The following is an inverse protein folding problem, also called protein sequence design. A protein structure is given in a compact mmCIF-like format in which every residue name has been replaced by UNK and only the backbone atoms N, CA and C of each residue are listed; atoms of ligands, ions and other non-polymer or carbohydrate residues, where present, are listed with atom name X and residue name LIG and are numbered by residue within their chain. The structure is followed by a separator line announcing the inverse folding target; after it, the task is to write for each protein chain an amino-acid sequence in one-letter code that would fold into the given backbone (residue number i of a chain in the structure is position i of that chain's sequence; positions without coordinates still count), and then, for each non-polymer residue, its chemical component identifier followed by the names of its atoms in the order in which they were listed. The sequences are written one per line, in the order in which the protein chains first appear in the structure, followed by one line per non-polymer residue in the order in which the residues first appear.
data_IF_064849277727
#
_entry.id   IF_064849277727
#
_cell.length_a   1.000
_cell.length_b   1.000
_cell.length_c   1.000
_cell.angle_alpha   90.00
_cell.angle_beta   90.00
_cell.angle_gamma   90.00
#
_symmetry.space_group_name_H-M   'P 1'
#
loop_
_entity.id
_entity.type
_entity.pdbx_description
1 polymer ?
#
# COMPACT_ATOMS: atom_id res chain seq x y z
N UNK A 1 -53.37 29.68 -1.24
CA UNK A 1 -52.44 30.50 -0.73
C UNK A 1 -51.71 29.96 0.58
N UNK A 2 -50.08 29.84 0.16
CA UNK A 2 -49.65 29.63 1.49
C UNK A 2 -48.36 30.57 1.01
N UNK A 3 -47.53 31.13 1.29
CA UNK A 3 -46.71 32.13 1.29
C UNK A 3 -45.61 31.52 1.80
N UNK A 4 -43.96 31.51 0.86
CA UNK A 4 -43.02 31.11 0.95
C UNK A 4 -42.15 32.22 1.63
N UNK A 5 -41.23 32.04 2.89
CA UNK A 5 -40.31 32.78 3.60
C UNK A 5 -39.65 32.21 5.35
N UNK A 6 -38.48 31.93 4.76
CA UNK A 6 -37.47 32.59 5.62
C UNK A 6 -36.40 31.40 5.47
N UNK A 7 -35.14 32.25 5.03
CA UNK A 7 -34.00 31.46 4.26
C UNK A 7 -33.29 32.01 6.19
N UNK A 8 -32.85 31.43 6.49
CA UNK A 8 -31.72 31.11 7.69
C UNK A 8 -30.23 30.65 6.84
N UNK A 9 -29.72 31.85 7.26
CA UNK A 9 -28.44 31.99 7.04
C UNK A 9 -27.55 31.85 8.14
N UNK A 10 -26.71 31.05 8.12
CA UNK A 10 -25.89 30.48 8.90
C UNK A 10 -24.52 30.31 8.03
N UNK A 11 -23.89 31.40 8.61
CA UNK A 11 -22.74 32.03 8.38
C UNK A 11 -22.54 32.53 10.31
N UNK A 12 -20.82 32.06 10.76
CA UNK A 12 -20.06 32.20 11.84
C UNK A 12 -20.82 31.51 12.94
N UNK A 13 -19.62 30.61 13.71
CA UNK A 13 -18.29 30.80 13.91
C UNK A 13 -17.91 28.96 14.10
N UNK A 14 -17.38 28.38 12.68
CA UNK A 14 -16.41 27.43 13.24
C UNK A 14 -14.80 27.70 12.90
N UNK A 15 -14.06 27.92 14.33
CA UNK A 15 -12.58 28.43 13.64
C UNK A 15 -12.07 27.38 12.82
N UNK A 16 -11.25 27.42 11.94
CA UNK A 16 -10.50 26.72 11.13
C UNK A 16 -9.83 25.66 12.16
N UNK A 17 -9.18 24.93 11.60
CA UNK A 17 -8.53 23.51 12.17
C UNK A 17 -7.19 24.01 12.52
N UNK A 18 -6.44 25.05 11.76
CA UNK A 18 -5.33 25.95 12.10
C UNK A 18 -5.02 26.88 13.23
N UNK A 19 -7.03 27.03 13.31
CA UNK A 19 -6.83 28.71 13.66
C UNK A 19 -7.21 28.18 15.46
N UNK A 20 -7.62 27.49 15.62
CA UNK A 20 -8.06 26.20 16.96
C UNK A 20 -6.62 26.05 17.41
N UNK A 21 -5.80 25.59 16.93
CA UNK A 21 -4.45 24.79 17.34
C UNK A 21 -3.81 25.83 18.09
N UNK A 22 -3.71 27.41 16.95
CA UNK A 22 -2.85 28.60 17.38
C UNK A 22 -3.47 29.42 18.91
N UNK A 23 -4.75 29.19 19.08
CA UNK A 23 -5.33 29.13 20.49
C UNK A 23 -5.01 28.36 21.50
N UNK A 24 -5.40 26.78 21.05
CA UNK A 24 -4.83 26.43 22.31
C UNK A 24 -3.45 26.21 22.76
N UNK A 25 -2.21 26.35 21.65
CA UNK A 25 -1.18 26.69 22.05
C UNK A 25 -0.66 28.27 22.84
N UNK A 26 -1.81 29.03 22.85
CA UNK A 26 -1.96 30.39 23.19
C UNK A 26 -2.34 30.64 24.49
N UNK A 27 -3.59 29.52 24.81
CA UNK A 27 -4.01 29.14 25.95
C UNK A 27 -2.72 28.05 27.00
N UNK A 28 -2.17 27.34 26.53
CA UNK A 28 -0.90 26.46 26.84
C UNK A 28 0.01 27.21 27.52
N UNK A 29 0.28 28.37 26.47
CA UNK A 29 1.52 28.92 27.05
C UNK A 29 1.31 30.20 28.54
N UNK A 30 -0.36 30.11 28.63
CA UNK A 30 -0.19 31.17 29.84
C UNK A 30 -0.50 30.27 30.99
N UNK A 31 -0.86 28.62 30.56
CA UNK A 31 -0.99 27.42 31.70
C UNK A 31 0.29 26.98 32.44
N UNK A 32 1.42 27.06 31.59
CA UNK A 32 2.60 26.62 31.72
C UNK A 32 3.29 28.19 32.27
N UNK A 33 3.11 29.26 32.10
CA UNK A 33 3.37 30.22 33.11
C UNK A 33 3.33 30.25 34.49
N UNK A 34 1.45 30.26 34.55
CA UNK A 34 1.26 30.23 35.85
C UNK A 34 1.51 28.82 36.52
N UNK A 35 1.89 27.71 35.95
CA UNK A 35 1.83 26.64 36.98
C UNK A 35 3.15 26.30 37.05
N UNK A 36 4.36 26.63 36.26
CA UNK A 36 5.58 25.83 35.77
C UNK A 36 6.87 26.70 35.53
N UNK A 37 6.68 27.66 35.11
CA UNK A 37 7.63 28.39 34.61
C UNK A 37 8.51 28.93 35.87
N UNK A 38 7.97 29.44 36.96
CA UNK A 38 8.67 29.27 38.33
C UNK A 38 9.90 28.59 38.30
N UNK A 39 9.59 27.12 38.56
CA UNK A 39 10.75 25.98 38.59
C UNK A 39 11.27 25.51 37.76
N UNK A 40 11.04 25.70 36.28
CA UNK A 40 11.43 25.14 35.17
C UNK A 40 12.07 25.93 33.89
N UNK A 41 12.01 27.33 34.36
CA UNK A 41 12.46 28.17 33.36
C UNK A 41 11.22 29.02 32.92
N UNK A 42 11.32 29.91 32.10
CA UNK A 42 10.19 30.68 30.80
C UNK A 42 9.77 29.42 30.06
N UNK A 43 8.73 29.80 28.97
CA UNK A 43 8.81 28.58 28.39
C UNK A 43 9.73 28.45 27.00
N UNK A 44 10.26 29.33 26.74
CA UNK A 44 11.52 29.57 25.07
C UNK A 44 12.94 28.21 26.09
N UNK A 45 13.06 28.26 27.01
CA UNK A 45 14.27 28.33 28.01
C UNK A 45 13.65 27.16 29.03
N UNK A 46 12.72 26.46 28.73
CA UNK A 46 12.41 25.47 29.58
C UNK A 46 13.17 24.36 29.50
N UNK A 47 13.70 23.91 30.62
CA UNK A 47 14.07 22.41 31.13
C UNK A 47 13.02 21.44 30.31
N UNK A 48 12.01 21.11 30.30
CA UNK A 48 11.03 20.25 29.89
C UNK A 48 10.44 20.74 28.47
N UNK A 49 11.22 21.10 27.70
CA UNK A 49 10.30 21.04 26.05
C UNK A 49 10.06 20.00 25.81
N UNK A 50 8.90 19.91 24.71
CA UNK A 50 8.62 18.58 24.27
C UNK A 50 8.45 17.24 25.71
N UNK A 51 7.70 17.84 26.26
CA UNK A 51 7.14 16.88 27.18
C UNK A 51 5.58 16.82 26.91
N UNK A 52 5.09 15.30 26.97
CA UNK A 52 3.63 14.87 26.44
C UNK A 52 2.24 15.08 27.69
N UNK A 53 1.62 15.24 27.52
CA UNK A 53 0.21 15.78 28.46
C UNK A 53 0.26 14.76 29.53
N UNK A 54 0.83 13.51 29.13
CA UNK A 54 0.89 11.99 29.80
C UNK A 54 2.09 11.96 30.50
N UNK A 55 2.86 12.56 30.16
CA UNK A 55 4.38 12.76 30.95
C UNK A 55 4.60 13.62 31.80
N UNK A 56 3.74 14.87 31.71
CA UNK A 56 3.25 15.75 32.48
C UNK A 56 2.18 15.13 33.96
N UNK A 57 1.12 14.35 33.74
CA UNK A 57 0.73 14.34 34.26
C UNK A 57 1.16 12.88 35.64
N UNK A 58 2.20 12.16 34.72
CA UNK A 58 2.31 11.05 35.46
C UNK A 58 3.75 11.73 36.20
N UNK A 59 4.19 13.04 36.09
CA UNK A 59 5.37 13.48 36.79
C UNK A 59 4.93 14.55 38.02
N UNK A 60 3.70 15.15 37.95
CA UNK A 60 2.83 15.82 39.07
C UNK A 60 2.44 14.85 39.87
N UNK A 61 1.89 13.50 39.16
CA UNK A 61 1.99 12.43 40.85
C UNK A 61 2.76 12.02 41.43
N UNK A 62 4.15 11.82 40.72
CA UNK A 62 5.49 11.73 41.07
C UNK A 62 6.22 11.96 42.03
N UNK A 63 6.32 13.29 42.12
CA UNK A 63 6.66 14.55 42.22
C UNK A 63 6.62 15.46 43.42
N UNK A 64 6.84 15.32 45.04
CA UNK A 64 6.02 15.45 45.94
C UNK A 64 6.29 17.42 45.74
N UNK A 65 6.77 18.28 45.15
CA UNK A 65 6.82 19.39 45.28
C UNK A 65 6.18 19.59 44.01
N UNK A 66 5.51 19.06 43.43
CA UNK A 66 4.26 19.21 42.25
C UNK A 66 3.03 18.40 42.34
N UNK A 67 2.84 18.58 43.91
CA UNK A 67 1.25 17.45 44.46
C UNK A 67 0.75 18.71 43.89
N UNK A 68 1.10 19.68 44.62
CA UNK A 68 -0.42 21.02 44.45
C UNK A 68 -0.97 21.07 43.71
N UNK A 69 -0.50 20.52 42.29
CA UNK A 69 -0.57 21.32 40.87
C UNK A 69 -1.78 20.12 40.66
N UNK A 70 -3.09 21.05 40.43
CA UNK A 70 -4.52 19.89 40.11
C UNK A 70 -4.79 20.79 38.43
N UNK A 71 -4.69 20.10 37.58
CA UNK A 71 -4.48 20.22 35.79
C UNK A 71 -5.49 19.41 35.28
N UNK A 72 -6.36 19.73 34.48
CA UNK A 72 -7.34 18.84 34.10
C UNK A 72 -6.63 18.15 32.78
N UNK A 73 -7.31 17.35 31.73
CA UNK A 73 -6.26 16.72 30.84
C UNK A 73 -6.43 17.45 29.64
N UNK A 74 -7.50 18.20 29.32
CA UNK A 74 -7.04 19.28 28.20
C UNK A 74 -6.31 20.29 28.55
N UNK A 75 -6.26 21.07 30.02
CA UNK A 75 -4.99 22.06 30.10
C UNK A 75 -3.63 21.64 30.01
N UNK A 76 -3.70 20.28 30.45
CA UNK A 76 -2.12 19.26 30.44
C UNK A 76 -2.37 19.14 28.68
N UNK A 77 -3.01 19.08 27.63
CA UNK A 77 -2.46 18.73 26.15
C UNK A 77 -2.38 20.14 25.97
N UNK A 78 -2.66 21.06 26.32
CA UNK A 78 -2.61 22.60 26.34
C UNK A 78 -0.64 22.82 26.65
N UNK A 79 -0.77 22.41 27.89
CA UNK A 79 0.98 23.05 28.22
C UNK A 79 1.71 22.09 27.01
N UNK A 80 1.47 20.73 26.63
CA UNK A 80 2.35 19.92 25.73
C UNK A 80 2.20 20.73 24.50
N UNK A 81 1.48 21.22 24.27
CA UNK A 81 1.30 22.23 22.99
C UNK A 81 1.93 23.15 22.67
N UNK A 82 2.49 23.55 24.00
CA UNK A 82 3.47 24.97 24.36
C UNK A 82 4.77 24.53 24.58
N UNK A 83 4.71 23.42 25.35
CA UNK A 83 5.67 23.15 25.77
C UNK A 83 6.56 21.82 23.83
N UNK A 84 6.08 21.85 23.31
CA UNK A 84 6.54 21.84 22.40
C UNK A 84 7.35 22.44 21.05
N UNK A 85 8.94 22.09 21.08
CA UNK A 85 9.23 22.93 19.91
C UNK A 85 8.30 22.26 18.73
N UNK A 86 8.70 23.81 17.87
CA UNK A 86 7.95 23.29 16.64
C UNK A 86 8.39 22.07 15.86
N UNK A 87 8.80 20.96 16.12
CA UNK A 87 8.77 19.71 15.92
C UNK A 87 7.75 18.51 16.36
N UNK A 88 6.61 19.16 17.37
CA UNK A 88 6.56 18.33 17.98
C UNK A 88 4.40 18.49 18.25
N UNK A 89 3.78 18.43 17.32
CA UNK A 89 2.34 19.22 16.93
C UNK A 89 2.29 19.35 15.62
N UNK A 90 2.87 19.91 14.48
CA UNK A 90 2.97 19.78 13.58
C UNK A 90 3.02 18.28 13.30
N UNK A 91 2.24 17.20 12.60
CA UNK A 91 2.94 16.25 11.73
C UNK A 91 3.78 16.89 10.88
N UNK A 92 4.58 16.43 11.04
CA UNK A 92 5.78 17.01 9.89
C UNK A 92 5.10 15.77 8.17
N UNK A 93 4.42 16.30 7.85
CA UNK A 93 3.94 16.48 6.63
C UNK A 93 5.39 16.06 6.39
N UNK A 94 5.70 14.92 5.62
CA UNK A 94 7.03 14.71 5.37
C UNK A 94 6.85 15.28 3.79
N UNK A 95 7.84 16.06 3.81
CA UNK A 95 7.85 17.18 2.49
C UNK A 95 8.62 16.92 1.64
N UNK A 96 8.55 16.99 0.70
CA UNK A 96 9.51 15.85 0.21
C UNK A 96 10.09 17.71 -1.05
N UNK A 97 9.97 18.53 -0.51
CA UNK A 97 9.97 19.45 -1.41
C UNK A 97 11.75 19.77 -1.08
N UNK A 98 12.31 19.68 -0.27
CA UNK A 98 13.89 19.62 -0.10
C UNK A 98 14.69 18.73 -1.32
N UNK A 99 15.52 19.64 -2.28
CA UNK A 99 16.41 19.03 -3.28
C UNK A 99 17.28 17.98 -2.47
N UNK A 100 18.05 18.38 -1.51
CA UNK A 100 18.45 17.47 -0.66
C UNK A 100 18.13 16.55 -0.30
N UNK A 101 16.75 16.61 0.37
CA UNK A 101 16.14 14.70 0.69
C UNK A 101 15.72 13.97 -0.49
N UNK A 102 16.31 13.98 -1.93
CA UNK A 102 15.62 13.52 -3.21
C UNK A 102 16.68 12.51 -2.96
N UNK A 103 16.28 11.25 -3.32
CA UNK A 103 17.46 10.07 -3.23
C UNK A 103 18.18 10.46 -4.14
N UNK A 104 19.78 9.41 -4.40
CA UNK A 104 20.54 9.15 -5.26
C UNK A 104 19.99 8.04 -6.15
N UNK A 105 20.51 7.85 -7.41
CA UNK A 105 21.02 6.37 -7.64
C UNK A 105 20.88 5.56 -7.06
N UNK A 106 20.83 4.54 -7.42
CA UNK A 106 21.44 2.89 -7.12
C UNK A 106 21.64 2.24 -8.01
N UNK A 107 22.69 1.37 -8.43
CA UNK A 107 22.96 0.80 -9.08
C UNK A 107 22.47 -0.34 -8.92
N UNK A 108 21.88 -1.13 -8.03
CA UNK A 108 20.77 -2.68 -8.14
C UNK A 108 19.40 -2.19 -8.71
N UNK A 109 19.17 -3.39 -8.74
CA UNK A 109 17.54 -3.44 -9.30
C UNK A 109 16.25 -3.23 -8.49
N UNK A 110 15.52 -2.51 -8.29
CA UNK A 110 14.39 -2.97 -7.72
C UNK A 110 13.60 -3.97 -7.72
N UNK A 111 13.42 -4.99 -6.46
CA UNK A 111 12.83 -6.12 -6.91
C UNK A 111 11.41 -5.85 -6.69
N UNK A 112 10.07 -6.67 -7.52
CA UNK A 112 8.97 -6.44 -7.42
C UNK A 112 8.56 -7.24 -6.36
N UNK A 113 7.73 -6.96 -5.56
CA UNK A 113 7.23 -7.64 -4.57
C UNK A 113 6.31 -9.21 -5.14
N UNK A 114 5.95 -10.29 -4.51
CA UNK A 114 5.39 -11.30 -5.32
C UNK A 114 4.16 -10.98 -5.74
N UNK A 115 3.15 -10.06 -4.69
CA UNK A 115 2.17 -9.80 -5.67
C UNK A 115 2.30 -9.00 -6.72
N UNK A 116 3.65 -7.93 -7.12
CA UNK A 116 3.35 -7.20 -8.05
C UNK A 116 3.93 -8.12 -9.26
N UNK A 117 4.78 -9.41 -8.87
CA UNK A 117 5.31 -10.09 -10.49
C UNK A 117 3.78 -10.87 -10.54
N UNK A 118 3.31 -11.43 -9.36
CA UNK A 118 1.79 -11.86 -9.99
C UNK A 118 0.73 -11.02 -11.05
N UNK A 119 0.26 -10.24 -10.56
CA UNK A 119 0.04 -8.39 -11.57
C UNK A 119 0.38 -8.58 -12.63
N UNK A 120 1.79 -8.58 -12.55
CA UNK A 120 2.31 -8.37 -13.98
C UNK A 120 1.73 -9.42 -14.76
N UNK A 121 1.98 -10.76 -14.14
CA UNK A 121 2.00 -11.58 -14.80
C UNK A 121 0.83 -11.99 -15.65
N UNK A 122 -0.12 -11.52 -14.78
CA UNK A 122 -1.90 -11.54 -15.08
C UNK A 122 -1.83 -10.79 -16.29
N UNK A 123 -1.34 -9.20 -16.00
CA UNK A 123 -1.41 -8.22 -17.71
C UNK A 123 -0.93 -8.56 -18.64
N UNK A 124 0.26 -9.64 -18.29
CA UNK A 124 0.74 -10.05 -19.41
C UNK A 124 0.28 -11.31 -20.01
N UNK A 125 0.32 -12.23 -19.91
CA UNK A 125 -0.44 -13.65 -20.04
C UNK A 125 -1.69 -13.49 -20.26
N UNK A 126 -2.28 -13.73 -21.37
CA UNK A 126 -3.80 -14.42 -21.34
C UNK A 126 -4.43 -15.25 -20.53
N UNK A 127 -5.31 -15.00 -20.47
CA UNK A 127 -6.62 -15.07 -18.80
C UNK A 127 -6.27 -16.77 -19.00
N UNK A 128 -6.70 -17.84 -19.81
CA UNK A 128 -6.54 -19.04 -19.87
C UNK A 128 -5.48 -20.07 -19.80
N UNK A 129 -4.37 -19.08 -20.15
CA UNK A 129 -2.67 -19.64 -19.34
C UNK A 129 -2.48 -18.85 -18.02
N UNK A 130 -3.10 -17.51 -18.10
CA UNK A 130 -2.77 -17.38 -16.69
C UNK A 130 -3.48 -18.04 -15.32
N UNK A 131 -4.71 -18.66 -15.96
CA UNK A 131 -5.84 -19.84 -14.96
C UNK A 131 -4.83 -21.16 -15.14
N UNK A 132 -4.53 -21.43 -15.96
CA UNK A 132 -3.76 -22.99 -16.22
C UNK A 132 -3.16 -23.70 -14.70
N UNK A 133 -3.31 -24.95 -14.13
CA UNK A 133 -3.82 -25.58 -13.19
C UNK A 133 -2.03 -25.51 -12.53
N UNK A 134 -1.06 -25.60 -13.75
CA UNK A 134 0.40 -25.92 -13.52
C UNK A 134 0.82 -24.52 -13.15
N UNK A 135 0.02 -23.72 -13.71
CA UNK A 135 0.64 -22.30 -13.65
C UNK A 135 0.14 -21.59 -12.41
N UNK A 136 -0.41 -21.64 -11.58
CA UNK A 136 -1.56 -21.65 -10.74
C UNK A 136 -0.73 -22.32 -9.32
N UNK A 137 -0.08 -23.49 -9.96
CA UNK A 137 1.02 -24.20 -8.85
C UNK A 137 2.33 -23.49 -9.09
N UNK A 138 2.58 -23.16 -9.82
CA UNK A 138 3.83 -22.47 -9.75
C UNK A 138 3.73 -20.97 -9.24
N UNK A 139 2.67 -20.34 -9.68
CA UNK A 139 2.88 -18.87 -9.12
C UNK A 139 2.60 -18.33 -6.86
N UNK A 140 2.07 -20.62 -6.66
CA UNK A 140 2.19 -20.80 -5.54
C UNK A 140 3.03 -21.10 -4.73
N UNK A 141 4.50 -21.00 -5.46
CA UNK A 141 5.67 -21.54 -5.16
C UNK A 141 6.49 -20.36 -4.90
N UNK A 142 6.34 -19.21 -5.32
CA UNK A 142 7.06 -17.76 -5.48
C UNK A 142 7.14 -17.64 -3.96
N UNK A 143 8.77 -17.21 -3.48
CA UNK A 143 8.76 -16.69 -1.75
C UNK A 143 8.09 -15.58 -1.15
N UNK A 144 7.83 -15.90 0.17
CA UNK A 144 6.91 -14.75 0.82
C UNK A 144 7.76 -13.51 0.33
N UNK A 145 7.30 -12.43 0.39
CA UNK A 145 7.99 -10.92 0.84
C UNK A 145 7.98 -11.10 2.54
N UNK A 146 9.01 -10.80 3.00
CA UNK A 146 9.37 -10.44 4.60
C UNK A 146 9.72 -9.34 5.00
N UNK A 147 9.26 -8.25 6.14
CA UNK A 147 10.32 -7.17 6.47
C UNK A 147 12.00 -7.41 6.87
N UNK A 148 12.01 -8.49 7.56
CA UNK A 148 13.64 -8.73 7.84
C UNK A 148 14.79 -8.95 6.82
N UNK A 149 13.81 -9.37 5.81
CA UNK A 149 15.04 -9.68 4.40
C UNK A 149 14.55 -8.72 3.18
N UNK A 150 14.06 -7.68 3.08
CA UNK A 150 13.67 -6.99 2.21
C UNK A 150 15.13 -6.08 1.50
N UNK A 151 15.54 -6.74 0.84
CA UNK A 151 17.38 -6.62 -0.29
C UNK A 151 15.95 -5.73 -1.15
N UNK A 152 15.74 -4.66 -1.11
CA UNK A 152 14.77 -4.02 -1.87
C UNK A 152 15.77 -3.65 -3.56
N UNK A 153 16.78 -3.85 -3.50
CA UNK A 153 17.90 -3.76 -3.93
C UNK A 153 18.77 -5.11 -4.48
N UNK A 154 18.39 -5.52 -5.89
CA UNK A 154 19.57 -6.94 -6.10
C UNK A 154 19.39 -7.08 -7.50
N UNK A 155 20.65 -7.25 -8.26
CA UNK A 155 20.91 -7.35 -9.62
C UNK A 155 20.67 -8.75 -10.06
N UNK A 156 20.17 -9.70 -9.10
CA UNK A 156 19.93 -10.87 -9.49
C UNK A 156 18.41 -11.11 -9.09
N UNK A 157 17.63 -12.01 -9.64
CA UNK A 157 16.36 -12.76 -9.64
C UNK A 157 16.69 -13.60 -8.49
N UNK A 158 15.62 -14.27 -7.74
CA UNK A 158 16.13 -15.45 -7.07
C UNK A 158 15.66 -16.73 -8.25
N UNK A 159 16.38 -17.92 -7.94
CA UNK A 159 16.32 -18.87 -8.34
C UNK A 159 15.18 -19.66 -8.98
N UNK A 160 13.67 -19.19 -7.37
CA UNK A 160 12.42 -19.44 -7.70
C UNK A 160 11.84 -18.60 -8.68
N UNK A 161 12.38 -17.58 -8.70
CA UNK A 161 11.39 -16.18 -9.24
C UNK A 161 11.55 -16.49 -11.15
N UNK A 162 13.20 -16.98 -11.62
CA UNK A 162 13.07 -17.23 -12.42
C UNK A 162 12.82 -18.83 -12.83
N UNK A 163 12.60 -19.50 -12.52
CA UNK A 163 12.10 -20.80 -12.54
C UNK A 163 10.18 -21.28 -12.88
N UNK A 164 9.68 -19.82 -11.87
CA UNK A 164 8.53 -19.92 -12.38
C UNK A 164 8.20 -19.22 -13.38
N UNK A 165 8.75 -18.17 -13.80
CA UNK A 165 8.72 -17.55 -15.12
C UNK A 165 8.91 -18.72 -16.50
N UNK A 166 9.82 -19.48 -16.10
CA UNK A 166 10.28 -20.53 -17.43
C UNK A 166 9.10 -21.59 -16.89
N UNK A 167 8.69 -21.74 -16.17
CA UNK A 167 7.22 -22.75 -16.03
C UNK A 167 6.30 -21.95 -16.32
N UNK A 168 6.04 -21.11 -16.52
CA UNK A 168 4.98 -20.16 -17.75
C UNK A 168 5.18 -19.95 -18.78
N UNK A 169 6.78 -19.87 -19.14
CA UNK A 169 6.68 -19.73 -20.73
C UNK A 169 6.59 -21.39 -20.86
N UNK A 170 6.78 -22.06 -20.69
CA UNK A 170 6.79 -23.49 -21.04
C UNK A 170 5.49 -24.07 -21.20
N UNK A 171 4.77 -23.86 -20.27
CA UNK A 171 3.44 -24.11 -19.86
C UNK A 171 2.48 -23.30 -21.13
N UNK A 172 2.56 -21.75 -21.50
CA UNK A 172 2.05 -21.54 -22.18
C UNK A 172 2.56 -21.96 -23.95
N UNK A 173 3.62 -22.31 -23.99
CA UNK A 173 4.15 -22.75 -25.80
C UNK A 173 2.88 -24.02 -25.50
N UNK A 174 2.94 -25.00 -24.85
CA UNK A 174 2.10 -26.11 -25.05
C UNK A 174 0.66 -26.04 -24.93
N UNK A 175 0.24 -24.86 -24.23
CA UNK A 175 -1.44 -24.52 -24.28
C UNK A 175 -1.29 -23.94 -25.59
N UNK A 176 -0.82 -23.08 -26.41
CA UNK A 176 -0.91 -22.61 -28.17
C UNK A 176 -0.59 -23.47 -29.40
N UNK A 177 0.16 -24.22 -28.67
CA UNK A 177 0.33 -25.93 -29.64
C UNK A 177 -0.90 -26.60 -29.58
N UNK A 178 -1.56 -26.61 -28.46
CA UNK A 178 -2.23 -27.41 -28.91
C UNK A 178 -3.69 -27.08 -29.72
N UNK A 179 -3.66 -25.94 -30.18
CA UNK A 179 -4.73 -25.58 -31.21
C UNK A 179 -4.15 -24.31 -31.73
N UNK A 180 -4.37 -23.63 -33.71
CA UNK A 180 -3.91 -22.77 -33.83
C UNK A 180 -4.79 -21.31 -33.39
N UNK A 181 -5.86 -21.52 -33.32
CA UNK A 181 -6.80 -20.61 -32.42
C UNK A 181 -6.23 -19.99 -31.12
N UNK A 182 -5.67 -20.80 -30.21
CA UNK A 182 -4.92 -20.67 -29.34
C UNK A 182 -3.64 -19.31 -29.82
N UNK A 183 -2.72 -20.02 -30.79
CA UNK A 183 -1.99 -18.92 -31.29
C UNK A 183 -2.21 -17.42 -31.33
N UNK A 184 -3.17 -17.08 -32.24
CA UNK A 184 -4.05 -16.06 -32.57
C UNK A 184 -4.26 -15.39 -31.50
N UNK A 185 -4.95 -16.40 -30.76
CA UNK A 185 -5.10 -15.68 -29.31
C UNK A 185 -3.84 -14.58 -28.45
N UNK A 186 -2.86 -15.41 -28.71
CA UNK A 186 -1.27 -14.68 -28.12
C UNK A 186 -0.91 -14.08 -28.92
N UNK A 187 -0.73 -14.36 -30.30
CA UNK A 187 0.24 -13.50 -31.27
C UNK A 187 -0.32 -12.22 -31.74
N UNK A 188 -1.54 -12.48 -32.14
CA UNK A 188 -2.49 -12.06 -33.15
C UNK A 188 -2.96 -12.37 -33.86
N UNK A 189 -4.32 -12.04 -34.75
CA UNK A 189 -4.55 -12.88 -36.06
C UNK A 189 -3.66 -12.59 -36.74
N UNK A 190 -2.93 -12.07 -37.48
CA UNK A 190 -1.66 -11.87 -38.42
C UNK A 190 -0.83 -13.13 -38.52
N UNK A 191 -0.74 -13.27 -36.99
CA UNK A 191 0.41 -14.99 -36.88
C UNK A 191 0.08 -16.12 -37.76
N UNK A 192 -1.29 -16.06 -37.83
CA UNK A 192 -1.16 -17.51 -38.72
C UNK A 192 -1.02 -17.26 -40.07
N UNK A 193 -0.45 -15.99 -40.32
CA UNK A 193 0.12 -15.98 -42.13
C UNK A 193 1.25 -16.47 -42.17
N UNK A 194 1.29 -17.57 -43.19
CA UNK A 194 2.50 -18.25 -43.53
C UNK A 194 3.55 -18.16 -44.82
N UNK A 195 4.70 -17.58 -45.13
CA UNK A 195 5.61 -16.57 -44.06
C UNK A 195 4.49 -15.49 -43.30
N UNK A 196 4.94 -15.48 -41.82
CA UNK A 196 4.76 -13.95 -41.18
C UNK A 196 5.25 -12.65 -41.69
N UNK A 197 4.19 -11.69 -41.72
CA UNK A 197 5.25 -10.66 -42.77
C UNK A 197 6.17 -9.89 -41.24
N UNK A 198 7.23 -9.32 -41.52
CA UNK A 198 7.20 -8.52 -40.27
C UNK A 198 6.94 -7.46 -40.04
N UNK A 199 5.74 -6.91 -40.54
CA UNK A 199 4.83 -5.98 -39.96
C UNK A 199 3.65 -6.32 -38.87
N UNK A 200 3.41 -7.56 -39.31
CA UNK A 200 2.68 -8.25 -38.45
C UNK A 200 3.56 -8.49 -37.12
N UNK A 201 4.94 -8.92 -37.26
CA UNK A 201 5.60 -9.18 -35.92
C UNK A 201 5.42 -7.73 -35.09
N UNK A 202 6.11 -6.56 -36.04
CA UNK A 202 5.98 -5.57 -35.44
C UNK A 202 4.44 -4.51 -34.74
N UNK A 203 3.41 -5.39 -35.03
CA UNK A 203 2.35 -5.26 -34.16
C UNK A 203 2.13 -6.00 -32.91
N UNK A 204 2.42 -7.04 -33.21
CA UNK A 204 2.61 -8.14 -31.99
C UNK A 204 3.63 -7.15 -31.02
N UNK A 205 4.50 -6.98 -31.36
CA UNK A 205 5.55 -5.99 -30.61
C UNK A 205 5.13 -5.17 -29.64
N UNK A 206 4.55 -3.98 -30.56
CA UNK A 206 3.80 -2.81 -29.83
C UNK A 206 2.99 -2.85 -29.19
N UNK A 207 2.35 -3.64 -29.44
CA UNK A 207 0.55 -4.44 -28.57
C UNK A 207 1.42 -4.90 -27.43
N UNK A 208 2.34 -5.59 -27.28
CA UNK A 208 2.93 -6.66 -25.96
C UNK A 208 3.64 -5.90 -25.47
N UNK A 209 4.54 -5.30 -26.14
CA UNK A 209 5.58 -3.93 -24.93
C UNK A 209 5.56 -3.52 -23.30
N UNK A 210 3.79 -3.25 -23.35
CA UNK A 210 3.43 -2.63 -22.30
C UNK A 210 3.09 -4.06 -20.65
N UNK A 211 2.86 -4.58 -21.76
CA UNK A 211 2.55 -5.93 -20.89
C UNK A 211 3.77 -6.63 -19.67
N UNK A 212 5.03 -6.27 -21.09
CA UNK A 212 6.22 -6.87 -20.44
C UNK A 212 7.04 -6.09 -19.88
N UNK A 213 7.16 -5.65 -20.58
CA UNK A 213 7.91 -4.50 -20.28
C UNK A 213 7.58 -2.46 -20.00
N UNK A 214 6.31 -2.56 -19.59
CA UNK A 214 5.61 -1.68 -19.38
C UNK A 214 5.85 -0.07 -19.66
N UNK A 215 6.73 -0.26 -21.32
CA UNK A 215 7.15 1.27 -22.10
C UNK A 215 7.22 0.50 -23.06
N UNK A 216 6.80 1.50 -24.39
CA UNK A 216 7.75 0.77 -25.62
C UNK A 216 8.94 0.46 -25.54
N UNK A 217 9.17 -0.61 -26.57
CA UNK A 217 10.46 -1.18 -27.09
C UNK A 217 11.17 0.53 -27.57
N UNK A 218 12.30 0.02 -27.06
CA UNK A 218 13.40 0.87 -27.71
C UNK A 218 14.08 0.39 -28.95
N UNK A 219 14.16 1.24 -29.59
CA UNK A 219 14.41 0.68 -30.92
C UNK A 219 15.46 -0.51 -31.32
N UNK A 220 16.52 -0.72 -30.70
CA UNK A 220 17.36 -1.31 -30.25
C UNK A 220 16.87 -3.03 -29.62
N UNK A 221 15.60 -2.63 -29.01
CA UNK A 221 15.12 -3.84 -28.44
C UNK A 221 14.12 -4.43 -29.43
N UNK A 222 13.41 -3.29 -30.14
CA UNK A 222 12.58 -3.92 -31.18
C UNK A 222 13.65 -4.83 -32.37
N UNK A 223 14.59 -4.12 -33.06
CA UNK A 223 15.86 -4.99 -33.94
C UNK A 223 16.15 -6.31 -33.34
N UNK A 224 16.54 -5.77 -31.84
CA UNK A 224 16.97 -7.16 -31.24
C UNK A 224 16.11 -9.01 -31.86
N UNK A 225 14.88 -8.44 -31.23
CA UNK A 225 13.85 -9.11 -31.10
C UNK A 225 13.36 -9.43 -32.28
N UNK A 226 13.37 -8.75 -33.12
CA UNK A 226 12.77 -9.00 -34.54
C UNK A 226 14.15 -10.17 -35.38
N UNK A 227 15.37 -9.79 -34.85
CA UNK A 227 16.39 -10.35 -35.50
C UNK A 227 15.98 -12.13 -35.05
N UNK A 228 15.96 -12.33 -33.70
CA UNK A 228 15.49 -13.58 -33.00
C UNK A 228 14.47 -14.47 -33.78
N UNK A 229 13.13 -13.42 -34.26
CA UNK A 229 11.89 -13.38 -34.79
C UNK A 229 12.84 -13.98 -36.11
N UNK A 230 13.10 -13.58 -37.40
CA UNK A 230 13.98 -14.08 -38.25
C UNK A 230 14.88 -15.25 -38.63
N UNK A 231 15.47 -15.29 -37.43
CA UNK A 231 17.04 -16.26 -37.21
C UNK A 231 15.77 -17.98 -36.90
N UNK A 232 14.62 -17.60 -35.78
CA UNK A 232 13.45 -18.92 -35.67
C UNK A 232 13.38 -19.09 -36.73
N UNK A 233 12.93 -18.62 -37.86
CA UNK A 233 12.03 -19.05 -39.11
C UNK A 233 10.70 -18.14 -39.71
N UNK A 234 10.71 -16.95 -38.84
CA UNK A 234 9.92 -16.03 -39.15
C UNK A 234 8.47 -16.54 -39.27
N UNK A 235 8.08 -17.48 -38.23
CA UNK A 235 6.53 -18.13 -38.08
C UNK A 235 5.98 -18.23 -36.65
N UNK A 236 5.23 -19.33 -36.31
CA UNK A 236 5.29 -19.56 -34.79
C UNK A 236 6.29 -19.54 -33.94
N UNK A 237 7.53 -20.31 -34.79
CA UNK A 237 8.66 -20.87 -33.69
C UNK A 237 9.15 -19.60 -33.62
N UNK A 238 9.27 -18.75 -34.07
CA UNK A 238 9.63 -17.29 -33.98
C UNK A 238 9.30 -16.56 -32.69
N UNK A 239 7.70 -16.72 -32.92
CA UNK A 239 7.29 -16.12 -31.74
C UNK A 239 7.10 -16.54 -30.68
N UNK A 240 7.40 -18.35 -30.70
CA UNK A 240 7.51 -18.75 -29.17
C UNK A 240 8.69 -18.63 -28.27
N UNK A 241 9.78 -18.08 -29.75
CA UNK A 241 11.03 -18.11 -29.62
C UNK A 241 11.14 -16.80 -28.58
N UNK A 242 10.92 -15.50 -29.52
CA UNK A 242 10.56 -13.71 -28.34
C UNK A 242 9.73 -13.76 -27.62
N UNK A 243 8.69 -14.78 -27.13
CA UNK A 243 7.69 -14.80 -26.00
C UNK A 243 8.79 -15.20 -24.89
N UNK A 244 9.14 -16.25 -24.88
CA UNK A 244 10.22 -17.12 -24.11
C UNK A 244 11.29 -15.97 -23.64
N UNK A 245 12.31 -15.26 -24.29
CA UNK A 245 12.92 -14.32 -24.37
C UNK A 245 12.61 -13.03 -23.22
N UNK A 246 10.95 -12.47 -24.14
CA UNK A 246 10.65 -11.91 -22.86
C UNK A 246 9.81 -12.22 -21.59
N UNK A 247 9.14 -13.50 -21.56
CA UNK A 247 9.47 -13.96 -20.48
C UNK A 247 10.43 -13.97 -18.90
N UNK A 248 11.86 -14.27 -19.70
CA UNK A 248 12.60 -14.41 -18.62
C UNK A 248 13.58 -12.92 -19.06
N UNK A 249 12.90 -12.18 -19.42
CA UNK A 249 13.67 -10.42 -19.77
C UNK A 249 13.36 -10.39 -17.71
N UNK A 250 14.52 -9.51 -17.28
CA UNK A 250 14.56 -8.95 -16.04
C UNK A 250 13.21 -7.91 -15.60
N UNK A 251 12.68 -7.42 -16.73
CA UNK A 251 11.54 -6.66 -16.73
C UNK A 251 10.47 -7.37 -15.80
N UNK A 252 10.33 -8.85 -16.09
CA UNK A 252 9.61 -9.92 -15.21
C UNK A 252 9.52 -9.54 -13.84
N UNK A 253 10.40 -9.20 -13.12
CA UNK A 253 10.94 -9.23 -11.77
C UNK A 253 11.19 -8.28 -11.09
N UNK A 254 11.78 -7.12 -11.97
CA UNK A 254 12.46 -5.87 -11.49
C UNK A 254 11.40 -4.89 -12.12
N UNK A 255 11.42 -3.66 -10.94
CA UNK A 255 11.02 -2.41 -11.35
C UNK A 255 12.50 -1.61 -12.05
N UNK A 256 12.42 -1.77 -13.40
CA UNK A 256 13.88 -1.29 -14.05
C UNK A 256 13.52 0.37 -14.37
N UNK A 257 14.25 1.11 -13.75
CA UNK A 257 14.50 2.84 -13.22
C UNK A 257 15.81 3.02 -13.99
N UNK A 258 16.07 3.20 -15.26
CA UNK A 258 17.38 3.76 -15.68
C UNK A 258 16.78 5.18 -16.41
N UNK A 259 16.46 6.06 -15.89
CA UNK A 259 16.32 7.14 -16.31
C UNK A 259 16.94 8.15 -17.36
N UNK A 260 16.96 9.24 -16.71
CA UNK A 260 17.76 10.27 -18.08
C UNK A 260 18.79 10.74 -17.76
N UNK A 261 20.11 11.31 -17.46
CA UNK A 261 20.95 11.89 -16.57
C UNK A 261 20.48 13.34 -16.36
N UNK A 262 20.79 13.69 -14.84
CA UNK A 262 20.41 14.45 -14.37
C UNK A 262 21.61 14.94 -13.54
N UNK A 263 22.00 16.11 -12.53
CA UNK A 263 22.52 16.80 -11.78
C UNK A 263 23.54 15.54 -11.03
N UNK A 264 24.35 14.97 -10.72
CA UNK A 264 25.67 14.42 -10.27
C UNK A 264 25.09 13.27 -10.25
N UNK A 265 25.00 12.38 -8.94
CA UNK A 265 24.19 10.77 -8.79
C UNK A 265 22.93 11.23 -8.71
N UNK A 266 22.42 11.63 -9.61
CA UNK A 266 20.36 11.55 -9.36
C UNK A 266 20.09 11.21 -11.29
N UNK A 267 19.30 10.54 -11.29
CA UNK A 267 19.09 10.76 -12.38
C UNK A 267 17.10 10.97 -12.62
N UNK A 268 16.85 11.94 -13.79
CA UNK A 268 15.45 11.82 -13.82
C UNK A 268 14.73 11.37 -14.34
N UNK A 269 13.77 10.06 -13.82
CA UNK A 269 12.85 9.30 -14.08
C UNK A 269 11.96 10.11 -15.37
N UNK A 270 11.90 8.76 -16.73
CA UNK A 270 11.10 9.33 -17.68
C UNK A 270 9.49 9.12 -17.40
N UNK A 271 8.35 9.60 -18.56
CA UNK A 271 7.67 9.55 -17.95
C UNK A 271 6.87 8.21 -17.84
N UNK A 272 7.64 7.32 -18.75
CA UNK A 272 6.73 5.76 -18.40
C UNK A 272 7.41 5.08 -17.23
N UNK A 273 8.04 5.47 -16.69
CA UNK A 273 9.08 5.26 -15.26
C UNK A 273 8.36 5.58 -14.31
N UNK A 274 7.71 7.41 -14.21
CA UNK A 274 6.58 7.55 -13.36
C UNK A 274 5.56 6.84 -13.52
N UNK A 275 4.64 6.63 -14.45
CA UNK A 275 3.79 5.93 -15.10
C UNK A 275 3.81 4.67 -13.72
N UNK A 276 4.81 3.52 -14.22
CA UNK A 276 5.15 2.49 -13.58
C UNK A 276 5.20 2.68 -11.71
N UNK A 277 5.72 3.66 -11.29
CA UNK A 277 5.90 4.08 -10.30
C UNK A 277 4.80 4.57 -9.46
N UNK A 278 3.75 5.04 -10.23
CA UNK A 278 2.39 5.56 -9.72
C UNK A 278 1.59 4.21 -9.60
N UNK A 279 1.61 3.41 -10.53
CA UNK A 279 0.65 2.52 -10.42
C UNK A 279 0.44 1.36 -9.63
N UNK A 280 2.21 0.79 -9.90
CA UNK A 280 2.69 -0.07 -8.57
C UNK A 280 2.75 0.60 -7.64
N UNK A 281 3.27 1.97 -6.59
CA UNK A 281 2.59 1.91 -5.48
C UNK A 281 0.74 2.48 -5.19
N UNK A 282 0.37 2.65 -6.04
CA UNK A 282 -1.42 3.02 -5.39
C UNK A 282 -2.24 1.75 -6.01
N UNK A 283 -1.57 0.76 -6.86
CA UNK A 283 -2.59 -0.31 -7.02
C UNK A 283 -1.70 -1.57 -7.03
N UNK A 284 -0.80 -1.84 -7.04
CA UNK A 284 0.17 -2.39 -6.73
C UNK A 284 0.34 -3.51 -8.39
N UNK A 285 -0.36 -2.46 -9.47
CA UNK A 285 -0.29 -3.47 -10.89
C UNK A 285 0.20 -2.76 -12.14
N UNK A 286 0.51 -3.06 -13.20
CA UNK A 286 0.95 -2.36 -14.39
C UNK A 286 0.32 -1.02 -14.58
N UNK A 287 0.31 0.29 -14.93
CA UNK A 287 -0.14 1.36 -15.57
C UNK A 287 -1.27 0.60 -16.29
N UNK A 288 -2.30 1.63 -16.07
CA UNK A 288 -3.36 1.08 -17.14
C UNK A 288 -3.53 1.92 -18.31
N UNK A 289 -4.86 1.86 -19.67
CA UNK A 289 -4.02 2.50 -20.55
C UNK A 289 -4.40 3.73 -20.38
N UNK A 290 -5.09 4.60 -20.01
CA UNK A 290 -5.18 6.22 -19.04
C UNK A 290 -3.86 6.84 -18.47
N UNK A 291 -3.44 6.07 -17.71
CA UNK A 291 -1.87 6.10 -17.70
C UNK A 291 -0.64 5.94 -18.20
N UNK A 292 -0.97 5.17 -19.09
CA UNK A 292 -0.21 5.05 -20.27
C UNK A 292 -0.22 5.54 -21.14
N UNK A 293 -0.81 6.12 -21.66
CA UNK A 293 -1.61 7.17 -22.42
C UNK A 293 -0.46 8.29 -22.17
N UNK A 294 -1.16 8.82 -21.03
CA UNK A 294 -0.66 10.35 -20.29
C UNK A 294 1.42 10.26 -20.59
N UNK A 295 1.43 8.59 -19.94
CA UNK A 295 3.18 8.53 -20.43
C UNK A 295 3.47 8.66 -21.94
N UNK A 296 2.58 8.61 -23.09
CA UNK A 296 3.10 8.54 -24.20
C UNK A 296 2.98 10.04 -24.88
N UNK A 297 2.68 10.87 -23.93
CA UNK A 297 2.75 12.53 -24.05
C UNK A 297 3.84 13.20 -23.09
N UNK A 298 4.57 13.46 -24.05
CA UNK A 298 6.34 13.80 -23.73
C UNK A 298 6.18 15.05 -22.62
N UNK A 299 6.34 14.73 -21.97
CA UNK A 299 6.92 15.81 -20.67
C UNK A 299 5.36 15.75 -20.04
N UNK A 300 4.70 15.16 -20.03
CA UNK A 300 3.63 15.03 -19.38
C UNK A 300 3.60 14.61 -17.52
N UNK A 301 3.86 13.46 -17.93
CA UNK A 301 4.77 13.17 -16.26
C UNK A 301 5.45 13.48 -15.54
N UNK A 302 5.92 14.42 -15.93
CA UNK A 302 7.32 15.20 -15.71
C UNK A 302 6.64 16.60 -14.92
N UNK A 303 5.26 17.25 -14.48
CA UNK A 303 4.73 17.91 -14.16
C UNK A 303 4.07 17.19 -12.71
N UNK A 304 4.36 17.82 -11.61
CA UNK A 304 3.85 17.00 -10.29
C UNK A 304 2.13 17.27 -10.43
N UNK A 305 1.56 18.44 -10.97
CA UNK A 305 0.39 18.17 -10.98
C UNK A 305 -0.88 16.78 -11.56
N UNK A 306 -0.08 16.86 -12.58
CA UNK A 306 -0.46 16.00 -13.62
C UNK A 306 0.26 14.46 -12.88
N UNK A 307 1.38 14.45 -12.22
CA UNK A 307 1.45 13.30 -11.06
C UNK A 307 -0.30 13.01 -10.35
N UNK A 308 0.07 14.18 -9.35
CA UNK A 308 -1.04 14.09 -8.68
C UNK A 308 -2.71 14.16 -9.05
N UNK A 309 -3.47 14.40 -10.02
CA UNK A 309 -3.95 13.89 -10.78
C UNK A 309 -3.88 12.38 -11.02
N UNK A 310 -3.14 11.83 -11.41
CA UNK A 310 -3.06 10.75 -11.76
C UNK A 310 -2.98 9.36 -10.62
N UNK A 311 -2.51 10.06 -9.73
CA UNK A 311 -2.69 9.59 -8.36
C UNK A 311 -3.87 9.75 -7.52
N UNK A 312 -4.30 10.24 -7.91
CA UNK A 312 -5.86 10.95 -7.46
C UNK A 312 -6.72 9.83 -7.75
N UNK A 313 -6.71 10.47 -8.91
CA UNK A 313 -7.49 8.98 -9.79
C UNK A 313 -7.28 7.41 -9.75
N UNK A 314 -6.35 6.95 -9.39
CA UNK A 314 -6.02 5.59 -9.19
C UNK A 314 -5.98 5.03 -8.03
N UNK A 315 -5.88 6.28 -6.81
CA UNK A 315 -6.72 5.80 -5.29
C UNK A 315 -8.16 5.89 -4.98
N UNK A 316 -8.93 6.88 -5.78
CA UNK A 316 -10.06 7.68 -6.01
C UNK A 316 -10.94 6.80 -6.53
N UNK A 317 -10.73 5.92 -7.79
CA UNK A 317 -11.80 4.91 -8.64
C UNK A 317 -11.44 3.82 -7.73
N UNK A 318 -12.83 3.73 -7.30
CA UNK A 318 -13.23 2.40 -6.18
C UNK A 318 -12.77 1.13 -6.63
N UNK A 319 -11.33 0.73 -6.86
CA UNK A 319 -10.71 -0.42 -7.48
C UNK A 319 -10.06 -0.93 -6.44
N UNK A 320 -10.71 -1.93 -6.50
CA UNK A 320 -10.53 -3.12 -5.28
C UNK A 320 -8.94 -3.63 -5.60
N UNK A 321 -7.97 -3.04 -6.61
CA UNK A 321 -6.79 -2.80 -6.21
C UNK A 321 -6.25 -1.97 -5.61
N UNK A 322 -7.03 -0.60 -5.52
CA UNK A 322 -6.34 0.16 -4.76
C UNK A 322 -6.77 -0.02 -3.56
N UNK A 323 -7.68 -0.37 -2.83
CA UNK A 323 -8.03 -0.92 -1.58
C UNK A 323 -7.27 -1.88 -1.49
N UNK A 324 -7.05 -2.79 -1.88
CA UNK A 324 -6.24 -4.23 -1.71
C UNK A 324 -4.53 -3.37 -1.47
N UNK A 325 -3.92 -2.59 -1.92
CA UNK A 325 -2.82 -2.52 -1.55
C UNK A 325 -2.71 -1.57 -0.80
N UNK A 326 -3.58 -0.56 -0.46
CA UNK A 326 -3.40 0.01 1.12
C UNK A 326 -3.23 -0.91 2.36
N UNK A 327 -4.36 -2.02 2.14
CA UNK A 327 -4.87 -3.04 3.34
C UNK A 327 -3.27 -4.18 3.48
N UNK A 328 -2.32 -3.84 1.86
CA UNK A 328 -1.44 -4.71 1.86
C UNK A 328 -0.12 -3.96 2.21
N UNK A 329 0.19 -2.89 1.83
CA UNK A 329 0.71 -1.80 2.91
C UNK A 329 0.88 -2.02 4.33
N UNK A 330 -0.18 -1.54 5.03
CA UNK A 330 -0.50 -2.05 6.40
C UNK A 330 -0.21 -3.16 7.17
N UNK A 331 -0.72 -4.29 6.66
CA UNK A 331 -0.08 -5.80 6.79
C UNK A 331 0.91 -6.11 6.75
N UNK A 332 1.88 -5.60 5.35
CA UNK A 332 3.56 -5.79 5.41
C UNK A 332 4.44 -5.20 6.30
N UNK A 333 3.97 -4.25 6.50
CA UNK A 333 5.10 -3.24 7.46
C UNK A 333 4.45 -3.49 9.28
N UNK A 334 3.45 -4.20 9.49
CA UNK A 334 3.14 -4.43 10.84
C UNK A 334 3.15 -5.91 10.47
N UNK A 335 4.02 -6.76 9.74
CA UNK A 335 4.61 -8.12 9.64
C UNK A 335 3.42 -9.09 9.56
N UNK A 336 2.24 -8.69 9.39
CA UNK A 336 1.02 -9.46 9.23
C UNK A 336 1.03 -10.05 8.05
N UNK A 337 1.39 -11.67 7.78
CA UNK A 337 1.14 -12.58 6.67
C UNK A 337 -0.19 -13.31 7.07
N UNK A 338 0.36 -14.15 7.57
CA UNK A 338 -1.20 -15.42 7.81
C UNK A 338 -0.73 -15.13 9.92
N UNK A 339 -2.84 -15.29 10.01
CA UNK A 339 -2.71 -14.68 11.01
C UNK A 339 -3.16 -16.31 11.56
N UNK A 340 -2.74 -17.07 12.49
CA UNK A 340 -2.65 -18.22 12.89
C UNK A 340 -4.35 -18.38 14.21
N UNK A 341 -4.87 -19.72 13.58
CA UNK A 341 -5.60 -19.47 14.60
C UNK A 341 -5.73 -19.71 16.10
N UNK A 342 -6.22 -19.29 16.37
CA UNK A 342 -5.93 -19.46 18.30
C UNK A 342 -6.25 -21.02 19.10
N UNK A 343 -5.51 -20.83 20.03
CA UNK A 343 -5.81 -22.18 20.56
C UNK A 343 -7.13 -22.82 21.19
N UNK A 344 -7.73 -24.05 20.79
CA UNK A 344 -9.35 -24.65 21.12
C UNK A 344 -9.43 -24.13 22.50
N UNK A 345 -8.82 -23.86 23.52
CA UNK A 345 -9.09 -24.61 24.91
C UNK A 345 -9.13 -22.50 25.12
N UNK A 346 -8.70 -21.81 24.29
CA UNK A 346 -8.99 -20.15 24.62
C UNK A 346 -10.20 -19.54 24.03
N UNK A 347 -10.35 -19.89 22.62
CA UNK A 347 -11.65 -19.60 22.40
C UNK A 347 -12.89 -20.45 23.30
N UNK A 348 -13.12 -22.14 23.24
CA UNK A 348 -13.69 -22.43 24.29
C UNK A 348 -14.28 -21.70 25.53
N UNK A 349 -13.05 -21.62 26.28
CA UNK A 349 -13.24 -20.42 27.56
C UNK A 349 -13.67 -18.99 26.85
N UNK A 350 -14.16 -18.75 25.85
CA UNK A 350 -14.81 -17.34 25.91
C UNK A 350 -16.32 -17.72 25.02
N UNK A 351 -16.59 -18.86 24.97
CA UNK A 351 -17.72 -18.97 24.20
C UNK A 351 -18.05 -19.64 22.63
N UNK A 352 -17.11 -19.68 22.19
CA UNK A 352 -17.02 -19.45 20.85
C UNK A 352 -16.41 -20.69 20.42
N UNK A 353 -17.56 -21.40 19.75
CA UNK A 353 -17.02 -22.90 19.58
C UNK A 353 -16.62 -23.87 18.16
N UNK A 354 -15.66 -22.72 17.71
CA UNK A 354 -14.74 -23.35 16.79
C UNK A 354 -13.59 -22.57 16.93
N UNK A 355 -12.42 -22.73 16.91
CA UNK A 355 -10.82 -21.80 16.39
C UNK A 355 -10.55 -21.94 15.23
N UNK A 356 -11.13 -23.09 14.09
CA UNK A 356 -10.63 -23.20 12.74
C UNK A 356 -11.11 -22.64 11.81
N UNK A 357 -10.44 -21.57 11.17
CA UNK A 357 -10.62 -20.04 9.95
C UNK A 357 -10.54 -19.32 10.69
N UNK A 358 -10.66 -18.80 12.23
CA UNK A 358 -10.61 -18.05 12.93
C UNK A 358 -9.63 -16.93 12.33
N UNK A 359 -8.10 -17.24 12.49
CA UNK A 359 -7.06 -16.36 11.79
C UNK A 359 -7.60 -15.53 10.33
N UNK A 360 -8.22 -16.18 9.69
CA UNK A 360 -8.50 -15.97 8.34
C UNK A 360 -9.69 -14.90 8.28
N UNK A 361 -10.37 -14.92 9.85
CA UNK A 361 -11.34 -13.75 10.30
C UNK A 361 -11.11 -12.89 10.35
N UNK A 362 -10.53 -13.35 11.21
CA UNK A 362 -9.49 -11.66 12.01
C UNK A 362 -8.83 -10.70 10.82
N UNK A 363 -8.03 -11.36 9.70
CA UNK A 363 -7.83 -10.86 8.79
C UNK A 363 -8.81 -10.14 8.01
N UNK A 364 -9.47 -10.73 7.50
CA UNK A 364 -10.86 -10.11 6.68
C UNK A 364 -10.94 -8.96 7.46
N UNK A 365 -11.27 -8.86 9.01
CA UNK A 365 -11.80 -8.22 9.84
C UNK A 365 -10.33 -6.22 9.94
N UNK A 366 -9.49 -7.08 9.65
CA UNK A 366 -8.47 -5.58 9.95
C UNK A 366 -8.49 -5.07 8.23
N UNK A 367 -8.66 -6.12 7.47
CA UNK A 367 -9.13 -5.42 5.61
C UNK A 367 -10.38 -4.57 5.71
N UNK A 368 -11.48 -5.02 6.14
CA UNK A 368 -13.10 -4.39 6.25
C UNK A 368 -12.42 -2.91 6.82
N UNK A 369 -11.76 -2.92 7.84
CA UNK A 369 -11.68 -2.01 8.92
C UNK A 369 -10.62 -0.90 8.00
N UNK A 370 -9.81 -1.32 7.45
CA UNK A 370 -8.60 -0.46 6.50
C UNK A 370 -9.69 -0.05 5.28
N UNK A 371 -10.21 -0.31 5.11
CA UNK A 371 -11.46 0.16 3.85
C UNK A 371 -12.39 0.97 4.60
N UNK A 372 -13.33 0.57 5.83
CA UNK A 372 -13.87 1.17 6.38
C UNK A 372 -13.37 2.07 6.54
N UNK A 373 -12.15 2.77 7.40
CA UNK A 373 -11.66 4.18 7.18
C UNK A 373 -11.37 4.94 6.00
N UNK A 374 -10.72 4.00 5.14
CA UNK A 374 -10.29 4.92 4.02
C UNK A 374 -11.37 5.31 3.51
N UNK A 375 -11.95 4.46 2.78
CA UNK A 375 -12.90 5.04 1.41
C UNK A 375 -14.29 5.30 2.01
N UNK A 376 -15.08 4.49 3.11
CA UNK A 376 -16.13 4.79 3.37
C UNK A 376 -16.51 5.97 4.33
N UNK A 377 -15.67 5.73 5.22
CA UNK A 377 -15.59 7.14 5.78
C UNK A 377 -14.60 8.53 5.31
N UNK A 378 -13.57 8.37 4.61
CA UNK A 378 -12.60 9.36 4.05
C UNK A 378 -11.62 9.64 5.56
N UNK A 379 -11.48 8.92 6.28
CA UNK A 379 -10.64 9.22 7.30
C UNK A 379 -9.72 8.73 7.08
N UNK A 380 -8.67 9.80 8.20
CA UNK A 380 -7.20 9.82 7.66
C UNK A 380 -6.49 8.85 8.44
N UNK A 381 -5.08 9.32 8.71
CA UNK A 381 -4.21 8.23 9.64
C UNK A 381 -4.56 7.94 10.86
N UNK A 382 -4.81 9.07 11.80
CA UNK A 382 -5.25 9.28 12.94
C UNK A 382 -6.54 8.44 13.53
N UNK A 383 -7.63 8.77 12.45
CA UNK A 383 -8.68 7.61 12.08
C UNK A 383 -8.44 6.57 12.28
N UNK A 384 -7.58 5.78 11.32
CA UNK A 384 -6.94 4.67 11.58
C UNK A 384 -6.09 3.95 13.12
N UNK A 385 -5.82 4.85 13.51
CA UNK A 385 -5.13 4.88 15.03
C UNK A 385 -5.85 4.84 15.83
N UNK A 386 -7.04 4.98 16.09
CA UNK A 386 -7.98 5.37 17.13
C UNK A 386 -9.64 4.86 17.14
N UNK A 387 -10.36 4.72 15.59
CA UNK A 387 -11.30 4.49 15.77
C UNK A 387 -11.84 3.48 16.19
N UNK A 388 -12.58 3.24 16.67
CA UNK A 388 -13.58 2.21 17.72
C UNK A 388 -14.42 0.79 16.83
N UNK A 389 -14.40 1.09 15.71
CA UNK A 389 -15.00 0.68 14.25
C UNK A 389 -14.55 -0.50 14.17
N UNK A 390 -15.54 -1.35 13.67
CA UNK A 390 -15.50 -2.65 13.77
C UNK A 390 -16.08 -3.40 12.99
N UNK A 391 -15.52 -4.16 12.35
CA UNK A 391 -16.91 -5.21 11.27
C UNK A 391 -16.89 -6.64 11.49
N UNK A 392 -17.21 -7.17 12.82
CA UNK A 392 -17.97 -8.73 13.19
C UNK A 392 -18.58 -9.31 11.94
N UNK A 393 -17.88 -10.25 10.95
CA UNK A 393 -18.93 -10.83 9.99
C UNK A 393 -19.57 -11.86 10.32
N UNK A 394 -18.78 -12.82 11.67
CA UNK A 394 -19.78 -14.02 12.23
C UNK A 394 -19.79 -13.68 14.26
N UNK A 395 -20.44 -14.44 14.58
CA UNK A 395 -20.39 -14.95 15.83
C UNK A 395 -19.26 -15.00 16.13
N UNK A 396 -18.50 -15.18 16.20
CA UNK A 396 -16.66 -15.38 16.78
C UNK A 396 -16.13 -14.12 16.96
N UNK A 397 -16.42 -13.19 15.69
CA UNK A 397 -15.69 -11.99 15.75
C UNK A 397 -16.74 -10.86 16.76
N UNK A 398 -17.87 -10.90 16.58
CA UNK A 398 -18.81 -10.43 17.35
C UNK A 398 -18.31 -10.59 18.74
N UNK A 399 -18.06 -11.71 19.13
CA UNK A 399 -17.76 -12.00 20.55
C UNK A 399 -16.27 -11.63 21.13
N UNK A 400 -15.07 -11.82 20.40
CA UNK A 400 -13.79 -10.99 20.42
C UNK A 400 -13.90 -9.77 19.89
N UNK A 401 -14.51 -9.08 19.39
CA UNK A 401 -14.50 -7.97 19.47
C UNK A 401 -15.33 -7.03 20.42
N UNK A 402 -16.01 -7.84 21.04
CA UNK A 402 -17.24 -6.99 21.89
C UNK A 402 -18.33 -6.08 21.69
N UNK A 403 -18.25 -6.80 20.19
CA UNK A 403 -19.88 -5.42 19.45
C UNK A 403 -20.95 -5.78 19.43
N UNK A 404 -21.77 -5.11 19.81
CA UNK A 404 -23.44 -5.36 19.76
C UNK A 404 -24.08 -6.76 18.97
N UNK A 405 -23.75 -6.54 17.58
CA UNK A 405 -24.18 -7.76 16.81
C UNK A 405 -23.04 -7.87 15.30
N UNK A 406 -23.08 -8.71 14.48
CA UNK A 406 -22.60 -8.57 13.17
C UNK A 406 -23.07 -7.94 12.19
N UNK A 407 -22.27 -7.34 11.37
CA UNK A 407 -21.97 -6.92 10.24
C UNK A 407 -22.09 -7.31 8.98
N UNK A 408 -23.66 -6.89 8.20
CA UNK A 408 -23.85 -7.76 7.06
C UNK A 408 -22.96 -7.79 5.97
N UNK A 409 -22.66 -8.23 4.98
CA UNK A 409 -21.99 -8.06 4.23
C UNK A 409 -22.65 -6.90 2.99
N UNK A 410 -23.59 -6.85 3.06
CA UNK A 410 -24.60 -5.84 2.05
C UNK A 410 -25.09 -4.72 3.10
N UNK A 411 -24.92 -4.42 4.48
CA UNK A 411 -25.01 -3.38 5.16
C UNK A 411 -23.65 -2.83 5.98
N UNK A 412 -23.39 -1.95 5.29
CA UNK A 412 -21.62 -1.24 5.90
C UNK A 412 -22.10 -0.61 6.92
N UNK A 413 -22.74 -0.79 7.86
CA UNK A 413 -22.90 0.08 9.28
C UNK A 413 -21.58 -0.37 10.63
N UNK A 414 -20.45 -0.27 10.29
CA UNK A 414 -19.63 -0.56 11.28
C UNK A 414 -20.12 -0.58 12.62
N UNK A 415 -19.82 -1.47 13.61
CA UNK A 415 -20.33 -1.62 15.33
C UNK A 415 -19.05 -0.66 16.11
N UNK A 416 -19.65 -0.49 17.04
CA UNK A 416 -17.97 0.35 17.85
C UNK A 416 -18.00 -0.97 18.95
N UNK A 417 -16.78 -0.89 19.02
CA UNK A 417 -16.09 -1.97 19.75
C UNK A 417 -15.71 -0.99 21.33
N UNK A 418 -15.82 -1.61 22.07
CA UNK A 418 -15.71 -0.91 23.66
C UNK A 418 -14.13 -1.39 23.86
N UNK A 419 -13.10 -2.33 23.14
CA UNK A 419 -12.06 -2.77 23.91
C UNK A 419 -10.96 -2.62 22.20
N UNK A 420 -11.43 -2.47 21.30
CA UNK A 420 -10.44 -2.39 19.79
C UNK A 420 -10.65 -1.15 18.98
N UNK A 421 -9.49 -0.28 19.71
CA UNK A 421 -9.73 1.26 19.29
C UNK A 421 -8.54 1.19 18.41
N UNK A 422 -8.48 1.37 17.08
CA UNK A 422 -7.27 1.78 16.67
C UNK A 422 -7.04 0.16 15.72
N UNK A 423 -5.78 0.67 14.78
CA UNK A 423 -5.18 -0.49 13.94
C UNK A 423 -4.17 -1.34 14.87
N UNK A 424 -3.50 -1.02 16.24
CA UNK A 424 -2.84 -1.86 17.01
C UNK A 424 -3.92 -2.25 18.15
N UNK A 425 -5.32 -2.32 18.15
CA UNK A 425 -5.80 -3.13 18.60
C UNK A 425 -6.42 -4.18 17.80
N UNK A 426 -6.37 -4.43 16.55
CA UNK A 426 -7.07 -5.33 15.89
C UNK A 426 -6.17 -6.94 16.47
N UNK A 427 -7.57 -7.79 15.95
CA UNK A 427 -7.04 -8.75 16.72
C UNK A 427 -6.45 -9.88 15.77
N UNK A 428 -6.13 -9.40 14.15
CA UNK A 428 -5.11 -9.92 13.60
C UNK A 428 -3.54 -9.11 14.14
N UNK A 429 -3.55 -8.36 14.28
CA UNK A 429 -2.04 -7.98 15.29
C UNK A 429 -2.04 -8.39 17.06
N UNK A 430 -2.64 -9.09 17.14
CA UNK A 430 -2.85 -9.36 19.21
C UNK A 430 -2.96 -10.73 19.49
N UNK A 431 -3.63 -11.60 18.20
CA UNK A 431 -3.66 -13.02 18.03
C UNK A 431 -2.30 -13.62 17.98
N UNK A 432 -2.00 -15.05 18.91
CA UNK A 432 -1.26 -16.14 18.76
C UNK A 432 -2.37 -17.69 18.75
N UNK A 433 -1.17 -18.63 18.62
CA UNK A 433 -1.39 -20.06 18.72
C UNK A 433 -1.65 -20.66 19.84
N UNK A 434 -0.88 -20.07 20.92
CA UNK A 434 -0.51 -20.09 22.26
C UNK A 434 -1.66 -20.20 23.16
N UNK A 435 -1.89 -21.00 23.79
CA UNK A 435 -3.32 -21.29 25.20
C UNK A 435 -2.99 -20.53 26.48
N UNK A 436 -1.92 -19.13 26.46
CA UNK A 436 -1.51 -17.74 27.37
C UNK A 436 -1.26 -16.91 26.86
N UNK A 437 -1.59 -15.78 27.63
CA UNK A 437 -1.25 -14.45 27.34
C UNK A 437 0.18 -14.01 27.20
N UNK A 438 0.64 -13.52 26.10
CA UNK A 438 1.59 -13.46 26.37
C UNK A 438 2.22 -11.55 25.88
N UNK A 439 1.99 -10.80 26.84
CA UNK A 439 1.89 -9.36 26.71
C UNK A 439 3.35 -8.36 26.25
N UNK A 440 4.50 -9.33 26.99
CA UNK A 440 5.95 -9.50 26.58
C UNK A 440 5.82 -8.87 25.03
N UNK A 441 5.56 -9.97 24.50
CA UNK A 441 5.98 -10.38 22.96
C UNK A 441 4.80 -9.29 22.02
N UNK A 442 3.95 -8.99 22.38
CA UNK A 442 2.77 -8.37 21.85
C UNK A 442 3.21 -6.76 22.34
N UNK A 443 4.07 -6.43 23.47
CA UNK A 443 4.69 -5.34 23.43
C UNK A 443 5.65 -5.25 22.49
N UNK A 444 6.49 -6.11 22.21
CA UNK A 444 7.71 -5.71 21.98
C UNK A 444 7.41 -5.59 20.27
N UNK A 445 5.74 -6.49 19.87
CA UNK A 445 5.75 -6.10 18.05
C UNK A 445 5.49 -5.37 17.82
N UNK A 446 4.45 -4.13 18.71
CA UNK A 446 3.91 -2.62 19.27
C UNK A 446 5.41 -1.56 18.82
N UNK A 447 6.34 -1.78 19.46
CA UNK A 447 6.94 -1.05 19.54
C UNK A 447 8.70 -1.17 18.03
#
# INVERSE_FOLDING_TARGET
GFVPGSSFSAASLASSEPELEAENKKAGEQLYKNNCASCHGQLEQSTKRDRSAFQIASSIQAISQMKTLSLTSDELSKISLALASTSYGVTKKYTCTSPLSRGRTNPGLRRMSTAEIKATLRSAVPYDIFNDEIVQQALSSLPADEVSNVKDYSSMPSQEVANVLLTIADRAMLILDSAPAKQSYLFGQCALSAPTSEACFELFLKNWSFGFFRRPLTSAESARLLALFKNAGSGVRGYQSVYFVLMQSPQMSFHIEEGQSSSGDRRRLTDYEIANRISYKTTGYPPDATLRAAAGRAGELQKIENVEAQVSRLVSLSSANAVSRVSSYFRFYSGIGDVPDPSPIVTSGRGIGTSAGLGGNMLRELDDYTQGIFWKQTGDFEDFMTSSDSYPRNESMRIILGTSAVVDSAKVVAQKSPTSFGFLHRPALLTNDGGRTNPILRGAHLR
#
